data_IF_794094576014
#
_entry.id   IF_794094576014
#
_cell.length_a   1.000
_cell.length_b   1.000
_cell.length_c   1.000
_cell.angle_alpha   90.00
_cell.angle_beta   90.00
_cell.angle_gamma   90.00
#
_symmetry.space_group_name_H-M   'P 1'
#
loop_
_entity.id
_entity.type
_entity.pdbx_description
1 polymer ?
#
# COMPACT_ATOMS: atom_id res chain seq x y z
N UNK A 1 19.04 -25.18 5.01
CA UNK A 1 18.66 -24.55 3.77
C UNK A 1 18.77 -23.61 3.66
N UNK A 2 20.09 -23.34 2.79
CA UNK A 2 20.76 -22.26 2.34
C UNK A 2 19.95 -21.58 1.56
N UNK A 3 18.69 -20.40 1.71
CA UNK A 3 17.98 -19.71 0.81
C UNK A 3 18.91 -18.68 0.23
N UNK A 4 19.64 -18.84 -0.74
CA UNK A 4 19.82 -17.46 -1.52
C UNK A 4 19.78 -16.10 -1.21
N UNK A 5 20.62 -15.50 -1.20
CA UNK A 5 20.15 -14.03 -0.94
C UNK A 5 19.37 -13.16 -2.11
N UNK A 6 20.30 -13.49 -3.54
CA UNK A 6 19.36 -13.79 -4.22
C UNK A 6 18.16 -13.63 -4.65
N UNK A 7 17.45 -14.84 -4.28
CA UNK A 7 16.37 -15.52 -4.55
C UNK A 7 15.58 -14.35 -3.40
N UNK A 8 15.53 -14.22 -2.17
CA UNK A 8 14.88 -13.00 -1.67
C UNK A 8 14.78 -11.78 -2.07
N UNK A 9 16.15 -11.16 -2.76
CA UNK A 9 15.81 -9.62 -3.60
C UNK A 9 14.89 -9.78 -4.38
N UNK A 10 15.48 -11.45 -5.37
CA UNK A 10 13.64 -11.19 -6.49
C UNK A 10 12.47 -11.23 -5.72
N UNK A 11 11.97 -11.99 -5.25
CA UNK A 11 10.97 -12.52 -4.30
C UNK A 11 10.66 -10.64 -3.81
N UNK A 12 11.42 -9.83 -2.83
CA UNK A 12 10.70 -8.29 -2.62
C UNK A 12 10.42 -7.41 -3.81
N UNK A 13 11.26 -7.94 -5.00
CA UNK A 13 11.14 -6.88 -6.32
C UNK A 13 9.73 -7.17 -6.68
N UNK A 14 9.76 -8.61 -6.79
CA UNK A 14 7.96 -8.99 -7.41
C UNK A 14 6.98 -8.70 -6.66
N UNK A 15 7.04 -8.56 -5.04
CA UNK A 15 6.15 -8.33 -4.31
C UNK A 15 5.67 -7.28 -4.36
N UNK A 16 7.09 -6.10 -4.06
CA UNK A 16 7.25 -4.88 -4.54
C UNK A 16 6.37 -4.07 -5.75
N UNK A 17 6.33 -4.52 -6.63
CA UNK A 17 5.55 -4.33 -7.97
C UNK A 17 4.07 -4.89 -7.96
N UNK A 18 3.90 -5.79 -7.23
CA UNK A 18 2.54 -6.18 -6.76
C UNK A 18 1.89 -5.75 -6.37
N UNK A 19 2.56 -4.85 -5.31
CA UNK A 19 1.75 -4.07 -4.45
C UNK A 19 1.72 -2.47 -5.25
N UNK A 20 2.81 -2.46 -5.56
CA UNK A 20 2.47 -0.84 -6.76
C UNK A 20 1.16 -0.91 -7.47
N UNK A 21 1.14 -2.17 -7.96
CA UNK A 21 0.33 -1.98 -9.45
C UNK A 21 -1.26 -2.60 -8.58
N UNK A 22 -1.15 -3.42 -7.67
CA UNK A 22 -2.48 -3.21 -6.68
C UNK A 22 -2.56 -1.87 -6.23
N UNK A 23 -2.10 -0.75 -5.78
CA UNK A 23 -2.31 0.42 -5.34
C UNK A 23 -2.76 1.32 -6.98
N UNK A 24 -2.69 1.14 -7.95
CA UNK A 24 -2.93 2.13 -8.74
C UNK A 24 -4.31 1.84 -8.90
N UNK A 25 -5.16 0.74 -9.00
CA UNK A 25 -6.21 0.37 -9.41
C UNK A 25 -7.23 1.83 -8.04
N UNK A 26 -7.23 1.51 -6.99
CA UNK A 26 -7.85 1.96 -5.73
C UNK A 26 -7.50 3.94 -5.88
N UNK A 27 -5.79 3.94 -6.23
CA UNK A 27 -5.38 5.38 -6.30
C UNK A 27 -5.70 6.00 -7.45
N UNK A 28 -6.28 5.30 -8.55
CA UNK A 28 -7.21 5.94 -10.08
C UNK A 28 -8.49 6.25 -10.07
N UNK A 29 -9.36 5.43 -8.92
CA UNK A 29 -10.55 5.56 -8.52
C UNK A 29 -10.77 7.03 -8.29
N UNK A 30 -10.25 7.07 -6.99
CA UNK A 30 -9.56 8.38 -5.78
C UNK A 30 -9.18 9.72 -6.73
N UNK A 31 -8.93 9.74 -7.50
CA UNK A 31 -7.82 10.51 -8.63
C UNK A 31 -8.95 11.09 -9.27
N UNK A 32 -9.59 10.05 -9.54
CA UNK A 32 -11.04 10.10 -10.63
C UNK A 32 -11.91 11.07 -9.53
N UNK A 33 -12.34 10.62 -8.87
CA UNK A 33 -13.67 11.28 -7.99
C UNK A 33 -12.72 12.63 -7.68
N UNK A 34 -11.27 13.19 -7.76
CA UNK A 34 -11.23 14.16 -7.17
C UNK A 34 -10.96 15.36 -8.37
N UNK A 35 -10.86 14.66 -9.25
CA UNK A 35 -10.86 15.67 -10.79
C UNK A 35 -12.09 15.57 -11.00
N UNK A 36 -13.08 14.86 -11.50
CA UNK A 36 -14.30 15.13 -11.74
C UNK A 36 -15.31 15.54 -11.01
N UNK A 37 -15.10 14.74 -9.92
CA UNK A 37 -16.14 15.18 -9.11
C UNK A 37 -15.87 16.57 -8.37
N UNK A 38 -14.97 16.80 -8.24
CA UNK A 38 -14.03 17.91 -6.86
C UNK A 38 -14.28 17.73 -5.85
N UNK A 39 -14.32 16.26 -5.27
CA UNK A 39 -14.36 15.72 -3.95
C UNK A 39 -13.40 15.47 -3.41
N UNK A 40 -12.71 15.39 -1.61
CA UNK A 40 -11.51 15.45 -1.42
C UNK A 40 -11.25 14.30 -1.01
N UNK A 41 -10.95 13.17 -2.05
CA UNK A 41 -10.70 11.70 -1.95
C UNK A 41 -9.45 11.33 -1.46
N UNK A 42 -8.15 12.50 -1.13
CA UNK A 42 -6.98 11.80 -0.88
C UNK A 42 -5.89 10.92 -1.78
N UNK A 43 -6.22 10.51 -2.88
CA UNK A 43 -5.38 9.39 -3.49
C UNK A 43 -3.89 9.26 -3.18
N UNK A 44 -3.51 9.95 -2.36
CA UNK A 44 -1.76 10.04 -2.07
C UNK A 44 -1.80 9.02 -0.99
N UNK A 45 -3.00 8.75 -0.16
CA UNK A 45 -2.93 7.95 1.09
C UNK A 45 -2.91 6.18 0.70
N UNK A 46 -3.03 6.08 -0.71
CA UNK A 46 -2.59 4.73 -1.52
C UNK A 46 -1.59 4.27 -1.62
N UNK A 47 -1.01 5.79 -2.18
CA UNK A 47 0.49 5.47 -2.14
C UNK A 47 1.94 5.63 -0.89
N UNK A 48 0.85 6.19 0.15
CA UNK A 48 1.39 6.24 1.47
C UNK A 48 1.56 4.32 1.80
N UNK A 49 0.40 3.91 1.75
CA UNK A 49 0.35 2.66 1.98
C UNK A 49 1.08 1.71 1.55
N UNK A 50 0.76 1.68 0.26
CA UNK A 50 2.05 0.68 -0.88
C UNK A 50 3.41 1.17 -0.54
N UNK A 51 3.92 2.32 -0.32
CA UNK A 51 5.30 2.33 0.30
C UNK A 51 5.28 1.72 1.91
N UNK A 52 4.71 1.39 2.97
CA UNK A 52 4.62 0.76 3.95
C UNK A 52 4.86 -0.46 3.30
N UNK A 53 3.68 -1.11 2.61
CA UNK A 53 4.09 -2.22 2.54
C UNK A 53 5.56 -2.69 1.89
N UNK A 54 6.04 -2.03 0.70
CA UNK A 54 7.16 -2.31 -0.24
C UNK A 54 8.40 -2.27 1.21
N UNK A 55 8.44 -1.43 2.15
CA UNK A 55 9.29 -1.05 3.14
C UNK A 55 9.03 -2.68 3.98
N UNK A 56 8.04 -2.26 4.69
CA UNK A 56 8.01 -3.59 5.50
C UNK A 56 8.29 -5.28 4.27
N UNK A 57 8.01 -5.58 3.12
CA UNK A 57 8.63 -6.73 2.52
C UNK A 57 9.89 -6.39 2.59
N UNK A 58 10.62 -5.38 2.58
CA UNK A 58 12.12 -5.24 2.33
C UNK A 58 12.58 -5.37 3.64
N UNK A 59 12.37 -4.58 5.04
CA UNK A 59 12.90 -5.34 6.14
C UNK A 59 12.34 -7.13 6.68
N UNK A 60 11.53 -7.41 6.07
CA UNK A 60 10.84 -8.67 6.52
C UNK A 60 11.33 -9.54 6.12
N UNK A 61 11.92 -9.51 4.64
CA UNK A 61 12.92 -10.47 4.10
C UNK A 61 14.41 -10.29 4.09
N UNK A 62 14.97 -9.22 4.70
CA UNK A 62 16.12 -8.82 5.04
C UNK A 62 16.52 -9.61 6.61
N UNK A 63 15.54 -9.59 7.56
CA UNK A 63 15.76 -9.76 8.93
C UNK A 63 14.81 -10.15 9.22
N UNK A 64 14.81 -11.61 9.04
CA UNK A 64 13.59 -12.44 9.20
C UNK A 64 12.30 -12.39 10.25
N UNK A 65 12.20 -11.28 11.00
CA UNK A 65 11.45 -11.51 12.20
C UNK A 65 11.84 -10.27 12.57
N UNK A 66 11.89 -8.82 12.21
CA UNK A 66 12.11 -7.77 12.94
C UNK A 66 10.86 -7.13 12.80
N UNK A 67 10.53 -6.67 14.58
CA UNK A 67 9.67 -6.18 15.16
C UNK A 67 9.45 -4.82 14.10
N UNK A 68 10.25 -4.24 13.68
CA UNK A 68 10.20 -3.08 12.93
C UNK A 68 9.40 -3.02 11.71
N UNK A 69 9.66 -4.30 11.20
CA UNK A 69 8.39 -4.46 9.77
C UNK A 69 7.48 -4.72 10.17
N UNK A 70 6.81 -5.17 11.51
CA UNK A 70 5.65 -5.26 11.56
C UNK A 70 4.60 -4.20 12.10
N UNK A 71 5.68 -3.31 12.52
CA UNK A 71 4.93 -1.65 12.64
C UNK A 71 4.56 -1.37 11.53
N UNK A 72 5.64 -1.14 10.17
CA UNK A 72 5.16 -0.61 8.99
C UNK A 72 3.87 -1.40 8.20
N UNK A 73 3.74 -2.88 8.36
CA UNK A 73 2.89 -3.55 8.34
C UNK A 73 1.40 -3.28 8.93
N UNK A 74 0.95 -2.90 10.01
CA UNK A 74 0.06 -2.48 10.95
C UNK A 74 -0.03 -0.80 10.67
N UNK A 75 0.73 -0.12 10.08
CA UNK A 75 0.82 1.16 9.94
C UNK A 75 -0.16 1.55 8.27
N UNK A 76 0.73 0.44 7.46
CA UNK A 76 -0.13 -0.01 6.08
C UNK A 76 -1.34 -0.55 5.99
N UNK A 77 -2.10 -0.96 6.93
CA UNK A 77 -3.16 -1.39 6.81
C UNK A 77 -4.05 -0.43 7.81
N UNK A 78 -3.63 0.53 8.40
CA UNK A 78 -4.32 1.64 8.88
C UNK A 78 -4.93 2.56 7.77
N UNK A 79 -3.59 2.55 7.11
CA UNK A 79 -3.53 3.69 5.67
C UNK A 79 -4.48 3.77 4.99
N UNK A 80 -4.33 2.00 4.51
CA UNK A 80 -5.21 1.67 3.40
C UNK A 80 -6.98 2.05 3.84
N UNK A 81 -6.72 1.05 5.13
CA UNK A 81 -8.08 0.90 5.25
C UNK A 81 -8.89 2.22 5.73
N UNK A 82 -8.16 3.06 6.06
CA UNK A 82 -8.82 4.76 6.27
C UNK A 82 -8.95 5.33 4.87
N UNK A 83 -8.12 5.16 4.14
CA UNK A 83 -8.26 5.57 2.69
C UNK A 83 -9.36 4.85 2.05
N UNK A 84 -9.54 3.39 2.15
CA UNK A 84 -10.86 2.89 1.53
C UNK A 84 -12.01 3.16 2.31
N UNK A 85 -12.00 3.53 3.16
CA UNK A 85 -13.58 4.11 4.13
C UNK A 85 -13.85 5.39 3.60
N UNK A 86 -12.91 6.22 3.31
CA UNK A 86 -13.08 7.53 2.81
C UNK A 86 -13.71 7.83 1.11
N UNK A 87 -12.82 6.43 0.76
CA UNK A 87 -13.11 6.81 -0.80
C UNK A 87 -14.74 5.87 -0.94
N UNK A 88 -15.06 4.92 0.12
CA UNK A 88 -16.26 4.58 -0.25
C UNK A 88 -17.34 5.52 0.48
N UNK A 89 -17.09 6.31 1.34
CA UNK A 89 -18.10 7.07 1.84
C UNK A 89 -18.33 8.55 0.74
N UNK A 90 -17.78 8.19 0.13
CA UNK A 90 -17.24 9.91 -1.13
C UNK A 90 -18.09 9.08 -2.21
N UNK A 91 -18.05 8.08 -2.17
CA UNK A 91 -19.27 7.54 -3.36
C UNK A 91 -20.25 6.63 -2.86
N UNK A 92 -20.65 6.66 -1.90
CA UNK A 92 -22.15 6.33 -1.55
C UNK A 92 -22.84 7.14 -0.57
N UNK A 93 -21.93 8.03 -0.21
CA UNK A 93 -22.66 9.43 0.39
C UNK A 93 -22.43 10.68 -0.40
N UNK A 94 -23.51 10.91 -0.94
CA UNK A 94 -23.47 12.44 -1.73
C UNK A 94 -23.31 13.63 -1.48
N UNK A 95 -22.26 13.86 -1.24
CA UNK A 95 -21.27 15.17 0.05
C UNK A 95 -21.75 15.25 1.18
#
# INVERSE_FOLDING_TARGET
MTINETFYLILVIILGITYAILMILPFSIAFFYQKVFKKNSFPYFFVIAGLFYIIYFFIYYMDIFSDIGSWFFAAAGIVLAAASIRLYLLMTEGD
#
